data_IF_864303929915
#
_entry.id   IF_864303929915
#
_cell.length_a   1.000
_cell.length_b   1.000
_cell.length_c   1.000
_cell.angle_alpha   90.00
_cell.angle_beta   90.00
_cell.angle_gamma   90.00
#
_symmetry.space_group_name_H-M   'P 1'
#
loop_
_entity.id
_entity.type
_entity.pdbx_description
1 polymer ?
#
# COMPACT_ATOMS: atom_id res chain seq x y z
N UNK A 1 14.64 -20.83 -16.46
CA UNK A 1 14.60 -19.52 -15.89
C UNK A 1 13.61 -19.59 -14.52
N UNK A 2 13.91 -18.88 -13.61
CA UNK A 2 13.01 -18.39 -12.44
C UNK A 2 11.68 -17.64 -12.97
N UNK A 3 10.13 -17.99 -12.53
CA UNK A 3 9.09 -17.11 -12.23
C UNK A 3 9.05 -15.98 -11.64
N UNK A 4 8.48 -15.15 -11.62
CA UNK A 4 8.27 -13.83 -10.93
C UNK A 4 7.89 -14.41 -9.72
N UNK A 5 6.44 -15.14 -9.42
CA UNK A 5 6.09 -16.01 -8.50
C UNK A 5 7.04 -16.88 -7.73
N UNK A 6 7.82 -17.66 -8.39
CA UNK A 6 8.78 -18.67 -7.82
C UNK A 6 9.58 -17.64 -7.08
N UNK A 7 10.17 -16.78 -7.73
CA UNK A 7 11.23 -15.50 -6.63
C UNK A 7 10.65 -15.03 -6.03
N UNK A 8 9.26 -14.57 -5.31
CA UNK A 8 8.43 -13.93 -4.57
C UNK A 8 7.97 -14.51 -3.51
N UNK A 9 7.56 -15.92 -3.82
CA UNK A 9 7.85 -17.04 -2.98
C UNK A 9 8.43 -17.19 -2.02
N UNK A 10 9.93 -18.06 -2.90
CA UNK A 10 11.41 -18.00 -2.31
C UNK A 10 11.67 -16.85 -1.39
N UNK A 11 11.48 -15.40 -2.04
CA UNK A 11 12.14 -14.22 -0.92
C UNK A 11 11.05 -14.19 -0.07
N UNK A 12 9.73 -14.25 0.47
CA UNK A 12 9.08 -14.32 1.33
C UNK A 12 9.24 -15.46 2.55
N UNK A 13 9.82 -16.08 2.43
CA UNK A 13 10.76 -17.31 3.37
C UNK A 13 11.56 -16.70 3.69
N UNK A 14 12.46 -15.44 3.51
CA UNK A 14 13.75 -15.06 4.00
C UNK A 14 13.60 -13.82 4.61
N UNK A 15 12.78 -13.26 3.73
CA UNK A 15 12.87 -11.14 4.14
C UNK A 15 11.89 -10.69 5.33
N UNK A 16 11.76 -9.77 6.02
CA UNK A 16 11.12 -9.59 6.61
C UNK A 16 9.94 -8.77 6.20
N UNK A 17 8.80 -8.73 7.17
CA UNK A 17 7.44 -9.48 6.77
C UNK A 17 7.24 -8.84 5.71
N UNK A 18 6.97 -6.98 6.26
CA UNK A 18 6.90 -6.41 5.26
C UNK A 18 7.18 -5.67 4.51
N UNK A 19 8.59 -6.41 3.64
CA UNK A 19 9.54 -6.52 2.70
C UNK A 19 9.21 -7.53 1.60
N UNK A 20 8.82 -9.13 2.26
CA UNK A 20 8.34 -9.95 1.98
C UNK A 20 6.77 -9.54 0.72
N UNK A 21 5.76 -8.98 2.07
CA UNK A 21 4.40 -8.37 1.50
C UNK A 21 4.60 -7.24 0.25
N UNK A 22 5.77 -6.11 0.76
CA UNK A 22 5.97 -5.43 -0.80
C UNK A 22 6.16 -6.26 -2.40
N UNK A 23 7.03 -7.17 -1.97
CA UNK A 23 7.46 -7.97 -3.10
C UNK A 23 6.44 -8.89 -3.69
N UNK A 24 5.56 -9.40 -3.12
CA UNK A 24 4.67 -10.00 -3.42
C UNK A 24 3.42 -9.10 -4.10
N UNK A 25 3.06 -7.95 -3.10
CA UNK A 25 2.01 -7.27 -3.73
C UNK A 25 2.63 -6.63 -5.11
N UNK A 26 4.23 -6.41 -5.19
CA UNK A 26 4.27 -6.25 -6.83
C UNK A 26 4.84 -6.97 -7.93
N UNK A 27 4.38 -8.56 -7.46
CA UNK A 27 4.00 -9.19 -8.28
C UNK A 27 2.64 -9.52 -9.00
N UNK A 28 1.95 -9.21 -7.84
CA UNK A 28 0.23 -9.55 -8.22
C UNK A 28 -0.19 -8.16 -8.34
N UNK A 29 0.49 -7.31 -8.63
CA UNK A 29 -0.24 -5.93 -8.88
C UNK A 29 -1.14 -5.65 -10.04
N UNK A 30 -2.13 -4.94 -9.69
CA UNK A 30 -3.27 -4.62 -11.11
C UNK A 30 -2.75 -3.44 -11.47
N UNK A 31 -2.08 -2.77 -12.23
CA UNK A 31 -1.45 -1.68 -12.74
C UNK A 31 -2.75 -0.84 -12.94
N UNK A 32 -2.82 -0.03 -13.71
CA UNK A 32 -4.06 0.86 -14.29
C UNK A 32 -4.06 0.29 -16.18
N UNK A 33 -3.16 -0.24 -16.36
CA UNK A 33 -2.49 -0.60 -18.05
C UNK A 33 -3.02 -2.39 -17.83
N UNK A 34 -3.70 -2.79 -16.84
CA UNK A 34 -3.95 -3.89 -16.58
C UNK A 34 -2.88 -5.11 -16.72
N UNK A 35 -1.86 -5.19 -16.54
CA UNK A 35 -0.76 -6.27 -16.63
C UNK A 35 -0.23 -6.30 -15.42
N UNK A 36 -0.42 -7.37 -14.94
CA UNK A 36 0.23 -8.04 -13.93
C UNK A 36 1.67 -8.90 -13.46
N UNK A 37 2.35 -8.90 -12.89
CA UNK A 37 3.80 -9.60 -13.22
C UNK A 37 3.09 -11.13 -13.32
N UNK A 38 2.87 -11.87 -12.22
CA UNK A 38 1.99 -12.85 -12.03
C UNK A 38 0.65 -12.68 -11.48
N UNK A 39 0.17 -13.83 -10.94
CA UNK A 39 -1.51 -14.10 -11.24
C UNK A 39 -1.41 -13.93 -9.49
N UNK A 40 -2.53 -14.03 -8.62
CA UNK A 40 -2.64 -14.55 -7.77
C UNK A 40 -2.61 -16.05 -7.44
N UNK A 41 -2.94 -17.21 -8.09
CA UNK A 41 -3.11 -18.58 -9.13
C UNK A 41 -1.85 -18.97 -9.11
N UNK A 42 -0.72 -17.87 -9.71
CA UNK A 42 0.22 -18.47 -10.01
C UNK A 42 1.76 -17.89 -8.46
N UNK A 43 1.27 -17.14 -7.88
CA UNK A 43 2.04 -17.69 -6.50
C UNK A 43 1.57 -18.87 -5.71
N UNK A 44 0.21 -18.82 -5.67
CA UNK A 44 -0.46 -19.94 -4.77
C UNK A 44 0.14 -21.55 -5.41
N UNK A 45 0.31 -21.66 -6.83
CA UNK A 45 0.92 -22.53 -7.15
C UNK A 45 2.74 -22.64 -6.71
N UNK A 46 3.21 -21.53 -7.17
CA UNK A 46 4.45 -21.47 -6.75
C UNK A 46 4.60 -21.97 -5.05
N UNK A 47 3.98 -21.52 -4.00
CA UNK A 47 3.89 -22.10 -3.04
C UNK A 47 3.76 -22.90 -2.67
N UNK A 48 2.65 -23.65 -3.21
CA UNK A 48 2.78 -25.35 -3.41
C UNK A 48 3.76 -26.52 -3.71
N UNK A 49 4.08 -25.77 -5.11
CA UNK A 49 5.23 -26.18 -4.95
C UNK A 49 6.88 -26.37 -4.15
N UNK A 50 6.74 -25.49 -3.04
CA UNK A 50 7.48 -25.44 -2.15
C UNK A 50 7.58 -27.13 -1.51
N UNK A 51 8.64 -27.51 -1.16
CA UNK A 51 8.79 -28.83 -0.59
C UNK A 51 8.70 -28.29 1.25
N UNK A 52 9.08 -29.21 2.04
CA UNK A 52 9.32 -28.92 3.20
C UNK A 52 11.17 -28.48 3.04
N UNK A 53 10.32 -26.65 3.68
CA UNK A 53 11.81 -25.66 3.84
C UNK A 53 11.56 -24.66 4.44
N UNK A 54 13.00 -24.41 5.20
CA UNK A 54 12.77 -23.02 5.88
C UNK A 54 12.37 -22.17 5.71
N UNK A 55 11.33 -21.09 6.58
CA UNK A 55 10.48 -19.93 6.16
C UNK A 55 9.19 -20.32 5.03
N UNK A 56 8.32 -21.79 4.83
CA UNK A 56 7.77 -22.18 4.35
C UNK A 56 6.63 -21.28 4.97
N UNK A 57 6.20 -21.56 6.09
CA UNK A 57 5.14 -20.63 6.96
C UNK A 57 5.32 -19.41 7.16
N UNK A 58 6.33 -18.66 7.11
CA UNK A 58 6.61 -17.46 7.00
C UNK A 58 6.03 -17.23 5.43
N UNK A 59 6.20 -17.45 4.25
CA UNK A 59 5.84 -17.23 3.41
C UNK A 59 4.56 -17.40 2.80
N UNK A 60 3.61 -18.69 3.80
CA UNK A 60 2.56 -18.49 3.72
C UNK A 60 1.87 -17.56 4.08
N UNK A 61 1.97 -16.98 5.07
CA UNK A 61 1.68 -15.69 5.41
C UNK A 61 1.24 -14.36 4.78
N UNK A 62 2.70 -14.28 4.45
CA UNK A 62 2.95 -13.43 3.43
C UNK A 62 2.15 -13.47 2.15
N UNK A 63 1.53 -14.80 1.53
CA UNK A 63 0.94 -15.11 0.82
C UNK A 63 -0.45 -14.88 0.79
N UNK A 64 -1.16 -15.18 2.14
CA UNK A 64 -2.94 -15.04 2.64
C UNK A 64 -3.12 -13.53 2.97
N UNK A 65 -1.92 -12.53 3.15
CA UNK A 65 -2.01 -11.05 3.25
C UNK A 65 -1.52 -10.43 2.22
N UNK A 66 -1.35 -10.96 1.32
CA UNK A 66 -0.43 -9.70 -0.22
C UNK A 66 -1.76 -9.51 -0.77
N UNK A 67 -2.20 -8.78 -1.40
CA UNK A 67 -3.03 -7.95 -2.06
C UNK A 67 -2.37 -6.92 -3.64
N UNK A 68 -3.49 -7.30 -4.02
CA UNK A 68 -2.89 -6.66 -5.69
C UNK A 68 -3.05 -5.18 -5.83
N UNK A 69 -4.15 -4.39 -4.62
CA UNK A 69 -4.84 -3.14 -4.46
C UNK A 69 -3.23 -1.96 -4.34
N UNK A 70 -2.70 -2.53 -3.64
CA UNK A 70 -1.23 -1.89 -3.39
C UNK A 70 -0.50 -1.34 -4.07
N UNK A 71 -0.72 0.28 -4.15
CA UNK A 71 0.33 0.81 -5.30
C UNK A 71 1.84 1.29 -5.68
N UNK A 72 2.46 0.63 -4.60
CA UNK A 72 4.11 1.10 -4.02
C UNK A 72 4.53 0.21 -2.82
N UNK A 73 5.32 -0.08 -3.13
CA UNK A 73 6.47 -1.12 -1.61
C UNK A 73 6.53 -0.15 -0.46
N UNK A 74 6.03 1.23 -0.46
CA UNK A 74 6.04 1.94 1.04
C UNK A 74 4.55 1.69 1.42
N UNK A 75 3.75 1.77 0.64
CA UNK A 75 1.99 1.36 0.72
C UNK A 75 1.94 -0.47 1.43
N UNK A 76 2.59 -0.98 0.56
CA UNK A 76 2.56 -2.73 1.26
C UNK A 76 3.27 -2.58 2.63
N UNK A 77 4.45 -2.07 2.87
CA UNK A 77 5.26 -2.26 4.08
C UNK A 77 4.13 -1.20 5.20
N UNK A 78 3.86 -0.11 4.89
CA UNK A 78 2.75 0.54 5.82
C UNK A 78 1.47 -0.15 6.16
N UNK A 79 0.76 -0.98 5.46
CA UNK A 79 -0.31 -2.19 5.47
C UNK A 79 0.27 -3.18 6.24
N UNK A 80 1.69 -4.05 6.08
CA UNK A 80 2.16 -4.81 6.45
C UNK A 80 2.31 -4.33 8.05
N UNK A 81 2.92 -2.75 8.19
CA UNK A 81 3.33 -2.46 9.73
C UNK A 81 1.69 -2.50 10.73
N UNK A 82 0.86 -1.90 10.12
CA UNK A 82 -0.35 -1.52 10.13
C UNK A 82 -0.78 -3.10 10.61
N UNK A 83 -0.78 -4.34 9.88
CA UNK A 83 -1.39 -5.58 10.54
C UNK A 83 -0.35 -5.95 11.59
N UNK A 84 1.06 -5.55 11.85
CA UNK A 84 1.68 -6.62 12.57
C UNK A 84 1.75 -5.48 14.27
N UNK A 85 0.92 -4.08 13.58
CA UNK A 85 0.85 -3.47 15.32
C UNK A 85 -0.54 -4.00 15.81
N UNK A 86 -1.53 -4.78 14.86
CA UNK A 86 -3.01 -4.52 14.79
C UNK A 86 -3.63 -3.68 15.00
N UNK A 87 -3.68 -2.51 14.15
CA UNK A 87 -4.85 -1.52 13.92
C UNK A 87 -5.49 -2.10 13.16
N UNK A 88 -6.89 -1.76 12.88
CA UNK A 88 -7.60 -1.91 11.83
C UNK A 88 -7.00 -1.90 10.49
N UNK A 89 -7.11 -2.37 9.58
CA UNK A 89 -6.55 -2.73 8.43
C UNK A 89 -7.16 -1.65 7.39
N UNK A 90 -6.58 -0.80 6.93
CA UNK A 90 -7.97 -0.17 5.65
C UNK A 90 -8.25 -0.84 4.70
N UNK A 91 -9.12 -0.41 3.71
CA UNK A 91 -9.68 -0.43 2.58
C UNK A 91 -8.26 0.17 1.37
N UNK A 92 -7.87 -0.16 0.56
CA UNK A 92 -7.09 0.36 -0.49
C UNK A 92 -7.80 0.81 -1.65
N UNK A 93 -7.27 2.18 -2.35
CA UNK A 93 -7.49 2.54 -3.24
C UNK A 93 -8.86 3.00 -3.65
N UNK A 94 -9.33 3.12 -2.45
CA UNK A 94 -11.06 3.38 -2.36
C UNK A 94 -11.13 4.74 -3.42
N UNK A 95 -11.83 4.75 -4.34
CA UNK A 95 -12.30 6.11 -5.06
C UNK A 95 -13.32 6.77 -4.23
N UNK A 96 -13.46 8.16 -4.00
CA UNK A 96 -14.16 9.17 -3.68
C UNK A 96 -14.83 10.12 -4.76
N UNK A 97 -15.97 10.70 -4.56
CA UNK A 97 -16.59 11.07 -5.42
C UNK A 97 -17.18 12.73 -4.68
N UNK A 98 -17.43 13.39 -5.24
CA UNK A 98 -18.55 14.81 -5.24
C UNK A 98 -19.27 15.39 -6.61
N UNK A 99 -20.13 16.12 -6.10
CA UNK A 99 -20.73 17.02 -6.96
C UNK A 99 -20.07 17.20 -8.66
N UNK A 100 -18.72 17.66 -8.35
CA UNK A 100 -17.83 17.58 -9.47
C UNK A 100 -17.26 16.48 -10.24
N UNK A 101 -17.68 15.12 -9.50
CA UNK A 101 -16.83 13.77 -10.08
C UNK A 101 -15.95 12.93 -9.16
N UNK A 102 -15.38 12.61 -10.13
CA UNK A 102 -14.06 11.77 -9.32
C UNK A 102 -13.16 12.57 -8.56
N UNK A 103 -13.06 12.36 -7.57
CA UNK A 103 -12.11 13.19 -6.62
C UNK A 103 -10.22 12.55 -6.56
N UNK A 104 -10.69 11.54 -6.49
CA UNK A 104 -9.50 10.48 -6.71
C UNK A 104 -9.69 9.11 -6.04
N UNK A 105 -8.41 8.67 -5.94
CA UNK A 105 -8.05 7.26 -4.99
C UNK A 105 -7.13 7.15 -4.31
N UNK A 106 -7.82 7.16 -2.77
CA UNK A 106 -6.34 7.23 -1.65
C UNK A 106 -6.35 6.20 -1.36
N UNK A 107 -4.85 6.31 -0.88
CA UNK A 107 -4.35 4.68 -0.95
C UNK A 107 -4.60 4.06 0.55
N UNK A 108 -4.89 4.52 1.64
CA UNK A 108 -5.31 4.36 2.80
C UNK A 108 -6.68 4.92 3.44
N UNK A 109 -7.79 4.08 3.37
CA UNK A 109 -9.18 4.41 3.73
C UNK A 109 -9.55 3.75 4.86
N UNK A 110 -9.73 4.71 6.09
CA UNK A 110 -10.83 3.71 7.59
C UNK A 110 -12.16 4.52 7.26
N UNK A 111 -12.94 3.85 6.98
CA UNK A 111 -14.60 4.19 6.96
C UNK A 111 -15.05 3.98 7.71
N UNK A 112 -14.99 3.34 8.73
CA UNK A 112 -15.37 3.43 10.34
C UNK A 112 -15.43 4.74 10.94
N UNK A 113 -14.40 5.15 10.56
CA UNK A 113 -13.71 6.65 11.48
C UNK A 113 -13.41 7.70 10.18
N UNK A 114 -13.59 7.72 9.27
CA UNK A 114 -13.77 8.74 8.32
C UNK A 114 -12.28 9.56 8.34
N UNK A 115 -11.02 8.49 7.96
CA UNK A 115 -9.82 8.92 7.74
C UNK A 115 -9.36 7.97 6.70
N UNK A 116 -8.20 9.19 5.80
CA UNK A 116 -7.48 8.66 4.72
C UNK A 116 -6.30 9.04 5.47
N UNK A 117 -5.28 7.49 4.80
CA UNK A 117 -3.47 7.81 5.03
C UNK A 117 -3.42 7.90 3.40
N UNK A 118 -2.69 8.51 3.20
CA UNK A 118 -1.36 8.92 2.22
C UNK A 118 -0.54 8.38 2.72
N UNK A 119 0.59 7.88 1.89
CA UNK A 119 2.24 7.29 1.56
C UNK A 119 2.62 8.39 0.55
N UNK A 120 3.58 9.04 1.24
CA UNK A 120 4.48 9.83 0.40
C UNK A 120 5.61 9.95 0.21
N UNK A 121 6.10 8.77 -1.24
CA UNK A 121 7.18 8.67 -1.29
C UNK A 121 8.23 10.14 -2.03
N UNK A 122 9.29 10.17 -1.19
CA UNK A 122 9.58 11.73 -1.27
C UNK A 122 10.05 12.04 -2.59
N UNK A 123 10.12 10.70 -3.63
CA UNK A 123 9.97 10.86 -5.33
C UNK A 123 9.37 11.55 -6.46
N UNK A 124 8.08 11.64 -5.67
CA UNK A 124 6.66 11.53 -6.57
C UNK A 124 7.13 13.63 -7.18
N UNK A 125 7.59 14.74 -6.33
CA UNK A 125 7.72 16.06 -6.77
C UNK A 125 9.28 16.40 -7.17
N UNK A 126 9.83 15.32 -7.28
CA UNK A 126 11.16 15.34 -7.49
C UNK A 126 11.89 15.39 -8.81
N UNK A 127 10.56 14.08 -9.81
CA UNK A 127 10.65 13.64 -11.21
C UNK A 127 10.24 14.51 -11.94
N UNK A 128 10.89 15.39 -12.77
CA UNK A 128 10.20 16.24 -14.17
C UNK A 128 9.60 15.42 -15.07
N UNK A 129 10.14 13.83 -14.93
CA UNK A 129 9.20 12.86 -16.10
C UNK A 129 7.98 12.44 -15.32
N UNK A 130 7.19 12.48 -13.95
CA UNK A 130 6.04 12.05 -13.71
C UNK A 130 5.15 13.32 -13.53
N UNK A 131 5.68 14.79 -14.30
CA UNK A 131 4.43 15.73 -14.05
C UNK A 131 3.76 16.28 -15.49
N UNK A 132 4.16 15.34 -16.66
CA UNK A 132 3.40 15.50 -17.71
C UNK A 132 3.22 16.60 -18.39
N UNK A 133 4.29 17.94 -18.51
CA UNK A 133 4.62 19.03 -18.57
C UNK A 133 3.71 19.71 -17.69
N UNK A 134 3.49 19.65 -16.98
CA UNK A 134 2.61 20.24 -15.68
C UNK A 134 4.25 21.34 -14.84
N UNK A 135 3.72 21.89 -14.23
CA UNK A 135 4.80 22.92 -13.48
C UNK A 135 4.54 22.28 -12.15
N UNK A 136 5.32 21.88 -11.43
CA UNK A 136 5.09 21.92 -9.58
C UNK A 136 4.52 22.56 -8.97
N UNK A 137 4.30 23.55 -9.51
CA UNK A 137 2.86 24.56 -8.76
C UNK A 137 1.82 23.93 -9.00
N UNK A 138 1.75 23.57 -10.62
CA UNK A 138 0.17 23.12 -10.45
C UNK A 138 0.02 21.77 -10.08
N UNK A 139 1.11 21.14 -9.87
CA UNK A 139 0.71 19.55 -9.17
C UNK A 139 0.54 19.98 -7.94
N UNK A 140 1.12 20.81 -6.88
CA UNK A 140 0.73 21.03 -5.60
C UNK A 140 -0.70 22.04 -5.52
N UNK A 141 -1.35 22.59 -6.56
CA UNK A 141 -2.25 23.26 -6.22
C UNK A 141 -3.60 22.43 -6.57
N UNK A 142 -3.27 21.30 -7.70
CA UNK A 142 -3.99 20.01 -8.28
C UNK A 142 -4.07 19.26 -6.79
N UNK A 143 -2.80 18.39 -6.02
CA UNK A 143 -2.96 17.95 -4.77
C UNK A 143 -4.05 18.55 -3.51
N UNK A 144 -3.43 20.34 -3.55
CA UNK A 144 -4.32 20.69 -2.76
C UNK A 144 -6.11 20.96 -2.31
N UNK A 145 -6.14 20.79 -3.98
CA UNK A 145 -8.14 20.74 -4.21
C UNK A 145 -8.50 19.25 -4.20
N UNK A 146 -7.27 18.63 -5.03
CA UNK A 146 -8.23 17.15 -4.16
C UNK A 146 -8.13 16.65 -2.41
N UNK A 147 -7.25 17.30 -1.71
CA UNK A 147 -7.25 17.56 -0.46
C UNK A 147 -8.32 17.81 -0.22
N UNK A 148 -8.51 19.49 0.18
CA UNK A 148 -9.97 20.21 -0.01
C UNK A 148 -11.32 19.43 -0.56
N UNK A 149 -11.09 19.26 -1.18
CA UNK A 149 -12.44 18.05 -1.79
C UNK A 149 -12.71 16.75 -0.59
N UNK A 150 -11.67 16.08 -0.82
CA UNK A 150 -11.76 15.12 0.66
C UNK A 150 -12.46 15.32 2.18
N UNK A 151 -11.25 16.79 2.63
CA UNK A 151 -12.40 17.16 3.88
C UNK A 151 -13.87 17.49 3.60
N UNK A 152 -14.26 18.45 2.87
CA UNK A 152 -15.53 18.55 2.27
C UNK A 152 -16.36 17.42 2.54
N UNK A 153 -16.06 16.20 2.05
CA UNK A 153 -16.64 15.28 2.48
C UNK A 153 -16.80 14.68 4.11
N UNK A 154 -16.00 15.15 5.15
CA UNK A 154 -15.90 15.35 5.95
C UNK A 154 -14.74 14.41 6.64
N UNK A 155 -13.78 14.21 5.61
CA UNK A 155 -12.94 13.18 5.90
C UNK A 155 -11.58 13.89 6.62
N UNK A 156 -10.73 13.30 7.58
CA UNK A 156 -9.70 13.61 7.59
C UNK A 156 -8.64 13.18 7.10
N UNK A 157 -7.55 14.01 6.50
CA UNK A 157 -6.61 13.28 5.53
C UNK A 157 -5.14 13.67 6.51
N UNK A 158 -4.17 12.64 6.43
CA UNK A 158 -2.64 12.26 7.59
C UNK A 158 -2.01 11.29 6.21
N UNK A 159 -0.75 11.77 6.51
CA UNK A 159 0.14 11.77 5.60
C UNK A 159 1.60 10.87 6.30
N UNK A 160 2.11 10.58 5.52
CA UNK A 160 4.01 9.86 5.95
C UNK A 160 4.66 9.48 4.97
N UNK A 161 6.02 9.46 4.92
CA UNK A 161 6.96 9.26 4.39
C UNK A 161 8.02 7.46 4.63
N UNK A 162 8.64 7.66 4.18
CA UNK A 162 9.53 6.27 4.41
C UNK A 162 10.03 6.03 5.25
N UNK A 163 10.21 7.19 6.62
CA UNK A 163 11.06 7.69 7.87
C UNK A 163 9.68 7.05 8.86
N UNK A 164 8.48 6.70 8.45
CA UNK A 164 7.33 6.66 9.09
C UNK A 164 6.91 5.56 8.75
N UNK A 165 7.57 5.02 7.50
CA UNK A 165 6.64 3.42 6.88
C UNK A 165 7.93 2.78 7.49
N UNK A 166 8.55 2.74 7.58
CA UNK A 166 9.97 1.85 8.16
C UNK A 166 10.16 1.81 9.60
N UNK A 167 9.37 2.47 10.29
CA UNK A 167 9.41 2.47 11.41
C UNK A 167 8.20 2.00 12.24
N UNK A 168 8.25 1.06 13.03
CA UNK A 168 7.12 0.36 13.97
C UNK A 168 6.06 1.48 14.88
N UNK A 169 7.41 1.77 15.91
CA UNK A 169 7.01 2.54 16.61
C UNK A 169 6.46 4.37 15.72
N UNK A 170 6.91 4.71 15.18
CA UNK A 170 6.50 6.10 14.79
C UNK A 170 5.46 5.90 14.02
N UNK A 171 5.13 4.90 12.70
CA UNK A 171 4.00 4.55 12.47
C UNK A 171 2.95 3.82 13.79
N UNK A 172 2.97 3.65 14.42
CA UNK A 172 2.21 3.12 15.67
C UNK A 172 1.70 4.65 16.59
N UNK A 173 2.57 5.40 16.71
CA UNK A 173 2.17 6.68 17.17
C UNK A 173 1.40 7.66 15.81
N UNK A 174 1.60 7.59 14.79
CA UNK A 174 0.62 8.48 13.97
C UNK A 174 -0.46 7.83 13.50
N UNK A 175 -0.72 6.51 13.38
CA UNK A 175 -2.40 5.84 13.53
C UNK A 175 -2.37 6.06 15.23
N UNK A 176 -2.17 6.28 16.20
CA UNK A 176 -3.19 6.40 17.58
C UNK A 176 -3.24 7.76 17.15
N UNK A 177 -2.48 8.72 17.04
CA UNK A 177 -2.94 10.42 17.14
C UNK A 177 -3.66 10.71 15.62
N UNK A 178 -3.88 10.08 15.07
CA UNK A 178 -5.57 10.05 14.03
C UNK A 178 -6.93 9.62 14.31
N UNK A 179 -6.50 8.83 15.57
CA UNK A 179 -7.85 7.75 16.12
C UNK A 179 -8.34 6.50 15.03
N UNK A 180 -6.97 5.72 14.31
CA UNK A 180 -7.48 4.80 14.24
C UNK A 180 -7.38 3.97 14.84
N UNK A 181 -8.37 2.80 15.04
CA UNK A 181 -8.80 2.10 15.97
C UNK A 181 -7.93 1.09 15.80
N UNK A 182 -7.38 -0.25 17.34
CA UNK A 182 -6.89 -1.59 17.12
C UNK A 182 -7.83 -2.51 16.61
N UNK A 183 -7.74 -2.88 15.73
CA UNK A 183 -8.24 -4.75 15.27
C UNK A 183 -8.79 -5.15 16.56
N UNK A 184 -10.18 -5.44 17.49
CA UNK A 184 -10.30 -6.20 18.57
C UNK A 184 -10.15 -7.77 18.60
#
# INVERSE_FOLDING_TARGET
>A
MTSVAATAVALARVLPFGQAVAVMDKAIHQSRDGRALATRADLDRAFDQLGRVTGRAAAGRVLDFASPLSGSAGESISRAGIFVLGFLLPELQVPHWDHAGLIGFTDFFWRSVGRVGEFDGRGKYLRREFTGGRSTADIVIAEKIREDRLRALGFGVFRWDWSVATSLPALGDLLSRNGIPRAR
#
